data_IF_265878227959
#
_entry.id   IF_265878227959
#
_cell.length_a   1.000
_cell.length_b   1.000
_cell.length_c   1.000
_cell.angle_alpha   90.00
_cell.angle_beta   90.00
_cell.angle_gamma   90.00
#
_symmetry.space_group_name_H-M   'P 1'
#
loop_
_entity.id
_entity.type
_entity.pdbx_description
1 polymer ?
#
# COMPACT_ATOMS: atom_id res chain seq x y z
N UNK A 1 -19.63 8.93 0.43
CA UNK A 1 -18.27 9.06 -0.75
C UNK A 1 -17.55 8.13 -0.18
N UNK A 2 -17.88 7.15 -1.49
CA UNK A 2 -17.08 5.86 -0.92
C UNK A 2 -16.14 5.67 -2.57
N UNK A 3 -14.42 5.64 -1.45
CA UNK A 3 -13.42 6.09 -2.41
C UNK A 3 -12.67 5.00 -2.65
N UNK A 4 -12.90 3.50 -2.38
CA UNK A 4 -12.05 2.42 -3.07
C UNK A 4 -12.09 1.74 -4.25
N UNK A 5 -11.19 1.87 -4.61
CA UNK A 5 -10.80 1.53 -6.17
C UNK A 5 -9.97 0.20 -5.49
N UNK A 6 -10.39 -0.78 -6.71
CA UNK A 6 -9.34 -2.17 -6.33
C UNK A 6 -8.56 -2.12 -7.88
N UNK A 7 -7.71 -2.57 -8.30
CA UNK A 7 -6.99 -2.25 -9.61
C UNK A 7 -6.15 -3.44 -9.44
N UNK A 8 -6.53 -4.60 -10.35
CA UNK A 8 -6.53 -5.60 -10.89
C UNK A 8 -5.22 -5.80 -12.00
N UNK A 9 -3.68 -5.97 -11.41
CA UNK A 9 -2.74 -6.02 -12.24
C UNK A 9 -2.56 -7.87 -12.32
N UNK A 10 -2.32 -7.85 -13.70
CA UNK A 10 -1.69 -9.37 -13.99
C UNK A 10 -0.54 -9.03 -14.65
N UNK A 11 0.26 -10.36 -13.63
CA UNK A 11 2.03 -10.28 -13.51
C UNK A 11 2.35 -11.80 -14.73
N UNK A 12 3.15 -11.56 -15.63
CA UNK A 12 3.50 -12.40 -16.71
C UNK A 12 3.75 -14.17 -16.24
N UNK A 13 3.67 -14.25 -14.86
CA UNK A 13 4.53 -15.46 -14.06
C UNK A 13 3.02 -16.75 -13.85
N UNK A 14 2.09 -16.17 -13.96
CA UNK A 14 0.57 -17.18 -14.08
C UNK A 14 0.49 -16.94 -12.66
N UNK A 15 1.30 -16.79 -11.43
CA UNK A 15 0.45 -16.45 -10.22
C UNK A 15 -0.16 -15.16 -10.08
N UNK A 16 -1.74 -15.00 -10.03
CA UNK A 16 -2.67 -14.33 -10.09
C UNK A 16 -2.34 -13.14 -8.60
N UNK A 17 -1.35 -11.90 -8.81
CA UNK A 17 -1.13 -10.98 -7.93
C UNK A 17 -2.42 -10.48 -7.69
N UNK A 18 -3.19 -10.51 -6.43
CA UNK A 18 -4.12 -10.52 -5.95
C UNK A 18 -4.53 -8.60 -6.43
N UNK A 19 -4.76 -7.68 -7.09
CA UNK A 19 -5.13 -6.75 -6.78
C UNK A 19 -5.02 -6.06 -5.52
N UNK A 20 -3.81 -5.50 -5.81
CA UNK A 20 -2.84 -4.25 -4.80
C UNK A 20 -4.01 -3.20 -4.11
N UNK A 21 -4.87 -3.31 -3.03
CA UNK A 21 -5.69 -2.58 -2.85
C UNK A 21 -5.16 -1.77 -2.12
N UNK A 22 -4.45 -0.27 -3.00
CA UNK A 22 -3.81 0.63 -2.31
C UNK A 22 -5.18 1.79 -2.22
N UNK A 23 -5.59 2.47 -0.50
CA UNK A 23 -6.32 3.55 -0.41
C UNK A 23 -5.52 4.66 0.11
N UNK A 24 -6.01 5.71 -0.56
CA UNK A 24 -5.77 6.73 -0.48
C UNK A 24 -6.40 6.78 1.53
N UNK A 25 -5.31 7.40 2.31
CA UNK A 25 -5.33 7.68 3.30
C UNK A 25 -5.15 6.44 4.42
N UNK A 26 -4.96 5.28 3.75
CA UNK A 26 -4.11 4.54 4.42
C UNK A 26 -2.95 4.55 4.63
N UNK A 27 -2.49 4.23 6.05
CA UNK A 27 -0.61 3.98 6.30
C UNK A 27 -0.11 2.97 5.78
N UNK A 28 0.93 2.59 5.16
CA UNK A 28 1.95 1.68 4.83
C UNK A 28 3.37 1.75 5.09
N UNK A 29 3.97 0.63 4.88
CA UNK A 29 5.27 0.66 4.96
C UNK A 29 5.89 0.36 3.51
N UNK A 30 6.97 1.13 3.10
CA UNK A 30 7.72 0.95 2.02
C UNK A 30 8.68 -0.16 1.79
N UNK A 31 8.17 -1.10 1.46
CA UNK A 31 9.09 -2.14 1.00
C UNK A 31 8.98 -3.47 -0.04
N UNK A 32 10.16 -2.60 -0.66
CA UNK A 32 10.42 -2.74 -2.07
C UNK A 32 10.60 -4.44 -2.67
N UNK A 33 10.05 -4.99 -3.57
CA UNK A 33 10.53 -6.36 -4.00
C UNK A 33 12.21 -6.00 -4.43
N UNK A 34 12.57 -5.27 -4.74
CA UNK A 34 13.57 -5.34 -5.87
C UNK A 34 14.75 -4.83 -4.93
N UNK A 35 15.42 -5.55 -4.42
CA UNK A 35 16.48 -5.21 -3.00
C UNK A 35 17.75 -3.99 -3.32
N UNK A 36 17.52 -3.82 -4.38
CA UNK A 36 18.56 -2.51 -5.31
C UNK A 36 17.71 -1.63 -4.84
N UNK A 37 16.45 -1.84 -5.04
CA UNK A 37 15.70 -0.02 -4.15
C UNK A 37 15.40 -0.24 -3.17
N UNK A 38 16.65 0.43 -2.51
CA UNK A 38 16.54 1.04 -0.77
C UNK A 38 16.29 2.23 -0.44
N UNK A 39 16.08 3.06 -1.66
CA UNK A 39 15.25 4.46 -0.83
C UNK A 39 13.89 4.20 -0.39
N UNK A 40 14.48 4.80 0.91
CA UNK A 40 12.50 4.95 1.36
C UNK A 40 12.73 3.48 2.30
N UNK A 41 13.31 2.22 2.30
CA UNK A 41 12.84 1.18 2.73
C UNK A 41 12.77 1.28 4.50
N UNK A 42 11.71 0.19 4.63
CA UNK A 42 11.03 0.67 6.17
C UNK A 42 10.64 2.01 6.42
N UNK A 43 10.63 3.29 5.82
CA UNK A 43 9.90 4.22 6.37
C UNK A 43 8.29 3.73 6.15
N UNK A 44 7.35 4.55 7.05
CA UNK A 44 5.87 4.68 7.34
C UNK A 44 5.45 6.02 6.30
N UNK A 45 4.66 5.57 5.75
CA UNK A 45 3.78 6.49 4.81
C UNK A 45 2.55 6.36 4.81
N UNK A 46 1.92 7.81 4.36
CA UNK A 46 0.62 7.83 4.34
C UNK A 46 0.09 8.12 2.31
N UNK A 47 -0.44 7.09 1.87
CA UNK A 47 -1.12 7.47 0.68
C UNK A 47 -2.21 9.00 0.28
N UNK A 48 -1.42 9.49 -0.09
CA UNK A 48 -2.31 10.75 -0.45
C UNK A 48 -2.83 11.04 -2.02
N UNK A 49 -2.51 9.86 -2.67
CA UNK A 49 -2.90 9.70 -4.30
C UNK A 49 -2.77 9.09 -4.75
N UNK A 50 -3.01 8.81 -5.70
CA UNK A 50 -2.42 7.56 -7.03
C UNK A 50 -2.66 8.13 -8.47
N UNK A 51 -1.69 7.07 -8.99
CA UNK A 51 -1.17 7.65 -10.40
C UNK A 51 -0.62 6.12 -11.02
N UNK A 52 -1.40 6.32 -12.44
CA UNK A 52 -0.79 4.72 -12.70
C UNK A 52 0.15 3.94 -12.19
N UNK A 53 -0.16 3.23 -11.63
CA UNK A 53 0.58 1.96 -11.52
C UNK A 53 1.16 2.55 -10.16
N UNK A 54 1.04 3.82 -9.42
CA UNK A 54 2.17 4.61 -8.14
C UNK A 54 1.19 4.72 -7.35
N UNK A 55 1.54 4.73 -6.14
CA UNK A 55 1.29 5.43 -4.88
C UNK A 55 1.87 6.91 -4.62
N UNK A 56 1.38 8.14 -4.78
CA UNK A 56 1.57 9.15 -4.14
C UNK A 56 1.68 9.14 -2.84
N UNK A 57 2.84 8.89 -2.00
CA UNK A 57 2.59 9.15 -0.37
C UNK A 57 3.21 9.63 -0.11
N UNK A 58 3.08 10.48 1.55
CA UNK A 58 3.10 11.28 2.33
C UNK A 58 4.30 10.64 3.71
N UNK A 59 5.69 10.61 3.79
CA UNK A 59 6.56 9.94 4.87
C UNK A 59 5.80 10.39 6.15
N UNK A 60 5.86 9.62 7.03
CA UNK A 60 5.64 10.52 8.50
C UNK A 60 6.76 11.06 9.16
N UNK A 61 7.88 10.53 8.80
CA UNK A 61 9.56 11.45 9.45
C UNK A 61 9.75 12.31 8.52
N UNK A 62 9.31 12.63 7.61
CA UNK A 62 9.81 13.83 6.92
C UNK A 62 8.88 14.67 6.44
N UNK A 63 7.67 14.08 6.45
CA UNK A 63 6.55 15.14 5.70
C UNK A 63 6.81 14.82 4.11
N UNK A 64 7.94 14.71 3.58
CA UNK A 64 8.30 15.16 1.55
C UNK A 64 7.34 13.92 1.25
N UNK A 65 6.96 14.12 0.15
CA UNK A 65 6.27 13.24 -0.82
C UNK A 65 7.32 12.33 -1.87
N UNK A 66 6.49 11.19 -2.24
CA UNK A 66 7.11 10.57 -3.35
C UNK A 66 6.29 9.50 -3.67
N UNK A 67 6.68 9.20 -5.30
CA UNK A 67 5.93 7.71 -6.24
C UNK A 67 6.50 6.65 -5.62
N UNK A 68 5.99 6.00 -5.23
CA UNK A 68 6.06 4.60 -4.66
C UNK A 68 5.45 3.77 -5.38
N UNK A 69 6.02 2.48 -5.99
CA UNK A 69 5.25 1.40 -7.07
C UNK A 69 4.32 0.49 -5.76
N UNK A 70 3.01 0.35 -6.24
CA UNK A 70 2.24 -0.28 -5.47
C UNK A 70 2.76 -1.64 -4.91
N UNK A 71 3.39 -2.41 -5.53
CA UNK A 71 4.05 -3.45 -5.20
C UNK A 71 4.96 -3.29 -4.11
N UNK A 72 5.41 -2.49 -3.68
CA UNK A 72 6.82 -1.50 -2.45
C UNK A 72 6.08 -1.10 -1.49
N UNK A 73 4.86 -1.10 -1.44
CA UNK A 73 3.54 -0.57 -0.70
C UNK A 73 3.30 -2.64 0.54
N UNK A 74 3.69 -2.15 1.56
CA UNK A 74 2.68 -3.01 2.47
C UNK A 74 1.86 -2.33 3.73
N UNK A 75 0.63 -2.60 3.59
CA UNK A 75 -0.34 -2.26 4.48
C UNK A 75 0.07 -2.00 6.30
N UNK A 76 0.65 -1.50 6.86
CA UNK A 76 1.05 -1.10 8.10
C UNK A 76 -0.21 -1.97 8.76
N UNK A 77 -0.27 -3.12 9.03
CA UNK A 77 -1.29 -3.68 9.71
C UNK A 77 -0.71 -3.72 11.64
N UNK A 78 -0.61 -2.16 12.01
CA UNK A 78 -0.38 -1.58 13.39
C UNK A 78 -1.74 -2.38 13.81
N UNK A 79 -0.86 -3.31 14.59
CA UNK A 79 -1.37 -4.26 15.82
C UNK A 79 -3.34 -4.14 15.19
N UNK A 80 -3.76 -4.57 13.98
CA UNK A 80 -5.49 -5.27 13.85
C UNK A 80 -5.16 -6.85 13.29
N UNK A 81 -5.00 -7.30 14.15
CA UNK A 81 -4.95 -8.73 14.37
C UNK A 81 -6.20 -8.93 15.05
N UNK A 82 -7.03 -9.24 14.51
CA UNK A 82 -8.46 -10.14 15.28
C UNK A 82 -9.72 -8.31 15.06
N UNK A 83 -10.66 -8.21 14.19
CA UNK A 83 -12.01 -8.52 14.57
C UNK A 83 -12.42 -9.03 13.17
N UNK A 84 -12.60 -10.25 12.71
CA UNK A 84 -13.50 -11.21 12.13
C UNK A 84 -14.95 -11.45 12.92
N UNK A 85 -15.39 -11.11 14.06
CA UNK A 85 -16.28 -11.33 15.19
C UNK A 85 -17.56 -10.35 14.57
N UNK A 86 -17.91 -11.16 13.49
CA UNK A 86 -19.33 -11.07 13.05
C UNK A 86 -20.33 -11.87 13.51
N UNK A 87 -21.25 -11.19 14.71
CA UNK A 87 -22.87 -11.12 14.80
C UNK A 87 -23.46 -10.56 16.05
N UNK A 88 -24.68 -9.67 15.93
CA UNK A 88 -25.13 -9.34 16.55
C UNK A 88 -26.33 -10.53 17.05
N UNK A 89 -26.63 -10.51 18.09
CA UNK A 89 -27.62 -11.71 18.89
C UNK A 89 -28.97 -10.82 19.01
#
# INVERSE_FOLDING_TARGET
MDSRRTFQGVSWFGKVQRPYEVVVGGAYVVQPLDPSRRENRGRVCTVVGVELGRALVMFHDTDERALVDFEDLVGDTGGRSGDPGMRAA
#
